data_IF_528487126566
#
_entry.id   IF_528487126566
#
_cell.length_a   1.000
_cell.length_b   1.000
_cell.length_c   1.000
_cell.angle_alpha   90.00
_cell.angle_beta   90.00
_cell.angle_gamma   90.00
#
_symmetry.space_group_name_H-M   'P 1'
#
loop_
_entity.id
_entity.type
_entity.pdbx_description
1 polymer ?
#
# COMPACT_ATOMS: atom_id res chain seq x y z
N UNK A 1 -33.97 -5.12 2.79
CA UNK A 1 -33.22 -4.13 3.08
C UNK A 1 -32.08 -4.19 4.30
N UNK A 2 -30.99 -5.18 3.34
CA UNK A 2 -29.60 -4.85 4.04
C UNK A 2 -28.80 -4.00 4.66
N UNK A 3 -29.13 -3.21 5.34
CA UNK A 3 -28.28 -2.06 6.27
C UNK A 3 -26.92 -2.75 6.51
N UNK A 4 -26.10 -2.40 4.82
CA UNK A 4 -24.56 -2.25 5.42
C UNK A 4 -23.81 -1.84 6.36
N UNK A 5 -23.65 -1.96 7.39
CA UNK A 5 -22.93 -1.65 8.27
C UNK A 5 -21.59 -1.05 8.17
N UNK A 6 -21.68 -0.02 7.73
CA UNK A 6 -19.72 0.81 7.30
C UNK A 6 -19.63 0.00 8.29
N UNK A 7 -18.52 -0.45 9.07
CA UNK A 7 -17.50 -0.90 9.65
C UNK A 7 -16.60 0.67 9.62
N UNK A 8 -16.64 1.20 11.00
CA UNK A 8 -15.76 1.94 11.31
C UNK A 8 -14.66 1.80 11.29
N UNK A 9 -13.51 2.48 10.65
CA UNK A 9 -12.32 2.26 10.61
C UNK A 9 -11.56 2.41 12.18
N UNK A 10 -11.05 0.80 12.14
CA UNK A 10 -10.33 0.72 13.60
C UNK A 10 -8.98 2.18 13.74
N UNK A 11 -9.44 2.55 14.78
CA UNK A 11 -8.31 3.96 15.38
C UNK A 11 -7.31 2.99 15.53
N UNK A 12 -5.89 3.57 14.56
CA UNK A 12 -4.59 2.90 15.43
C UNK A 12 -3.94 2.89 16.14
N UNK A 13 -4.00 2.48 17.22
CA UNK A 13 -3.32 2.80 18.34
C UNK A 13 -2.05 2.89 18.69
N UNK A 14 -1.00 3.84 18.42
CA UNK A 14 0.04 3.07 18.69
C UNK A 14 0.68 2.55 19.90
N UNK A 15 -0.08 3.19 21.02
CA UNK A 15 0.83 2.27 22.25
C UNK A 15 0.21 1.30 22.66
N UNK A 16 -0.70 0.40 21.72
CA UNK A 16 -1.45 -0.49 21.69
C UNK A 16 -0.43 -2.02 21.65
N UNK A 17 -0.45 -2.59 23.04
CA UNK A 17 0.73 -3.85 23.19
C UNK A 17 0.65 -5.11 21.93
N UNK A 18 1.80 -5.73 21.66
CA UNK A 18 1.71 -6.61 20.61
C UNK A 18 1.91 -7.60 21.77
N UNK A 19 1.51 -8.47 22.10
CA UNK A 19 2.15 -9.88 22.89
C UNK A 19 3.55 -10.31 22.49
N UNK A 20 3.67 -10.48 21.12
CA UNK A 20 4.86 -11.11 20.56
C UNK A 20 4.99 -10.85 18.80
N UNK A 21 5.88 -10.64 18.55
CA UNK A 21 6.48 -10.30 17.09
C UNK A 21 7.38 -10.71 16.52
N UNK A 22 7.94 -11.37 15.69
CA UNK A 22 9.12 -11.48 15.11
C UNK A 22 9.54 -11.72 13.82
N UNK A 23 10.31 -11.14 13.07
CA UNK A 23 10.92 -11.61 11.74
C UNK A 23 12.13 -12.19 12.06
N UNK A 24 12.98 -12.83 10.53
CA UNK A 24 14.09 -13.46 10.39
C UNK A 24 14.82 -13.01 9.00
N UNK A 25 15.59 -12.23 8.51
CA UNK A 25 16.22 -11.95 7.25
C UNK A 25 15.12 -11.55 6.40
N UNK A 26 13.95 -11.23 6.85
CA UNK A 26 13.09 -10.13 6.04
C UNK A 26 14.23 -8.74 5.34
N UNK A 27 13.27 -8.48 3.89
CA UNK A 27 13.34 -7.23 3.69
C UNK A 27 12.20 -6.08 4.03
N UNK A 28 11.89 -5.08 4.42
CA UNK A 28 11.55 -3.76 4.37
C UNK A 28 9.57 -4.20 4.44
N UNK A 29 9.55 -4.29 3.20
CA UNK A 29 8.38 -4.74 2.88
C UNK A 29 7.51 -6.19 3.31
N UNK A 30 8.21 -6.95 3.33
CA UNK A 30 8.00 -8.51 3.66
C UNK A 30 8.13 -8.31 5.21
N UNK A 31 8.71 -7.30 6.03
CA UNK A 31 8.40 -7.54 7.66
C UNK A 31 6.74 -6.80 7.82
N UNK A 32 6.77 -5.64 7.23
CA UNK A 32 6.09 -4.88 7.05
C UNK A 32 4.29 -5.13 7.15
N UNK A 33 4.64 -6.02 5.80
CA UNK A 33 3.27 -6.85 6.10
C UNK A 33 3.03 -7.92 6.42
N UNK A 34 4.20 -8.47 7.00
CA UNK A 34 4.10 -9.44 8.40
C UNK A 34 3.45 -8.94 9.64
N UNK A 35 3.62 -8.13 9.85
CA UNK A 35 3.36 -7.01 11.12
C UNK A 35 1.67 -6.58 10.84
N UNK A 36 1.87 -6.14 9.86
CA UNK A 36 0.28 -5.59 9.49
C UNK A 36 -0.89 -6.70 9.40
N UNK A 37 -0.20 -7.77 9.07
CA UNK A 37 -1.16 -8.67 8.98
C UNK A 37 -1.08 -9.54 10.28
N UNK A 38 -0.47 -9.67 10.98
CA UNK A 38 -0.31 -10.31 12.27
C UNK A 38 -1.54 -9.09 12.89
N UNK A 39 -1.13 -7.92 13.02
CA UNK A 39 -1.62 -6.84 13.59
C UNK A 39 -3.10 -6.65 13.46
N UNK A 40 -3.49 -6.87 11.80
CA UNK A 40 -4.82 -6.10 11.16
C UNK A 40 -4.49 -4.61 11.35
N UNK A 41 -3.54 -4.45 10.63
CA UNK A 41 -3.61 -2.58 10.74
C UNK A 41 -3.28 -2.44 9.01
N UNK A 42 -4.11 -1.66 8.23
CA UNK A 42 -3.34 -1.49 7.15
C UNK A 42 -2.02 -0.70 7.03
N UNK A 43 -1.42 -0.78 6.10
CA UNK A 43 -0.16 -0.33 5.77
C UNK A 43 -0.34 0.18 4.33
N UNK A 44 0.40 1.63 4.79
CA UNK A 44 0.90 1.91 3.07
C UNK A 44 1.99 2.55 2.63
N UNK A 45 2.96 1.42 1.79
CA UNK A 45 4.26 2.01 1.38
C UNK A 45 4.81 2.75 0.28
N UNK A 46 5.16 3.77 0.86
CA UNK A 46 5.38 4.78 -0.81
C UNK A 46 6.82 4.23 -0.94
N UNK A 47 7.32 4.50 -2.03
CA UNK A 47 8.22 3.98 -2.96
C UNK A 47 9.38 3.01 -1.86
N UNK A 48 10.09 2.20 -1.61
CA UNK A 48 11.32 1.87 -1.06
C UNK A 48 12.54 1.03 -2.52
N UNK A 49 13.50 1.88 -1.63
CA UNK A 49 14.81 2.19 -2.34
C UNK A 49 15.19 0.89 -2.76
N UNK A 50 16.08 0.46 -3.43
CA UNK A 50 17.06 -0.88 -3.67
C UNK A 50 18.09 -1.00 -3.00
N UNK A 51 18.46 -0.20 -2.11
CA UNK A 51 19.30 -0.60 -0.94
C UNK A 51 18.73 -0.78 0.22
N UNK A 52 17.08 -0.13 0.27
CA UNK A 52 16.68 -0.61 1.56
C UNK A 52 15.97 -1.73 1.35
N UNK A 53 15.47 -2.08 0.36
CA UNK A 53 15.05 -3.57 -0.27
C UNK A 53 15.84 -4.69 0.25
N UNK A 54 17.17 -4.65 -0.17
CA UNK A 54 18.11 -5.62 -0.29
C UNK A 54 18.78 -5.76 1.16
N UNK A 55 18.41 -4.66 2.28
CA UNK A 55 19.07 -4.72 3.75
C UNK A 55 17.98 -5.71 4.46
N UNK A 56 18.55 -6.92 5.90
CA UNK A 56 17.47 -7.88 6.15
C UNK A 56 17.42 -7.34 7.47
N UNK A 57 16.08 -7.87 7.68
CA UNK A 57 15.97 -7.41 9.18
C UNK A 57 15.62 -8.31 10.32
N UNK A 58 16.03 -8.33 11.39
CA UNK A 58 15.72 -9.43 11.99
C UNK A 58 15.47 -8.99 13.47
N UNK A 59 13.81 -8.85 13.77
CA UNK A 59 13.92 -8.76 15.29
C UNK A 59 12.47 -10.08 15.87
N UNK A 60 13.07 -9.60 17.67
CA UNK A 60 12.16 -10.48 18.10
C UNK A 60 11.77 -9.80 19.60
N UNK A 61 10.12 -9.20 19.38
CA UNK A 61 9.92 -8.45 20.50
C UNK A 61 8.64 -9.05 21.54
N UNK A 62 8.64 -9.33 22.51
CA UNK A 62 7.41 -9.39 23.21
C UNK A 62 6.98 -8.63 24.25
N UNK A 63 6.19 -8.17 24.53
CA UNK A 63 5.40 -7.21 25.04
C UNK A 63 5.55 -5.82 24.53
N UNK A 64 6.01 -5.88 23.60
CA UNK A 64 5.78 -4.30 22.97
C UNK A 64 4.84 -3.59 22.32
N UNK A 65 4.74 -2.55 22.34
CA UNK A 65 3.90 -1.56 22.12
C UNK A 65 3.84 -1.26 20.21
N UNK A 66 2.98 -1.07 19.33
CA UNK A 66 2.83 -1.33 17.91
C UNK A 66 4.18 0.41 17.79
N UNK A 67 4.74 0.94 18.09
CA UNK A 67 5.49 2.05 17.91
C UNK A 67 6.62 1.60 18.28
N UNK A 68 6.85 0.82 19.35
CA UNK A 68 8.63 0.27 19.42
C UNK A 68 8.81 -0.81 18.50
N UNK A 69 7.96 -1.09 17.41
CA UNK A 69 7.67 -2.71 16.76
C UNK A 69 8.19 -1.92 15.27
N UNK A 70 7.07 -0.50 14.76
CA UNK A 70 7.24 0.07 13.67
C UNK A 70 9.11 0.94 13.63
N UNK A 71 8.79 1.52 14.60
CA UNK A 71 10.14 2.47 14.87
C UNK A 71 11.71 1.33 14.61
N UNK A 72 11.72 -0.11 15.19
CA UNK A 72 12.59 -1.26 14.84
C UNK A 72 12.83 -1.48 13.73
N UNK A 73 11.38 -1.49 12.84
CA UNK A 73 11.47 -1.90 11.42
C UNK A 73 11.95 -1.35 10.45
N UNK A 74 11.58 0.19 10.56
CA UNK A 74 12.01 1.61 9.38
C UNK A 74 13.10 2.14 9.79
N UNK A 75 13.47 2.57 11.50
CA UNK A 75 14.74 3.38 11.28
C UNK A 75 15.80 2.98 11.08
N UNK A 76 16.22 1.43 11.27
CA UNK A 76 17.91 1.26 10.72
C UNK A 76 17.65 0.98 9.40
N UNK A 77 16.55 1.57 8.28
CA UNK A 77 17.05 1.04 7.15
C UNK A 77 16.31 2.84 6.66
N UNK A 78 16.77 3.68 7.46
CA UNK A 78 16.19 4.63 6.76
C UNK A 78 15.05 5.13 6.71
N UNK A 79 13.99 4.83 6.86
CA UNK A 79 12.46 4.76 6.64
C UNK A 79 11.60 5.56 8.25
N UNK A 80 10.60 6.29 7.91
CA UNK A 80 9.55 6.74 8.85
C UNK A 80 8.46 6.22 8.45
N UNK A 81 7.74 5.71 9.77
CA UNK A 81 6.22 5.87 9.38
C UNK A 81 5.56 6.83 9.84
N UNK A 82 4.14 7.37 9.96
CA UNK A 82 3.41 7.99 10.61
C UNK A 82 1.67 7.55 9.93
N UNK A 83 0.96 7.75 11.20
CA UNK A 83 -0.47 7.34 11.02
C UNK A 83 -1.47 8.08 10.37
N UNK A 84 -2.06 8.05 8.87
CA UNK A 84 -2.42 9.05 8.12
C UNK A 84 -3.98 8.38 8.03
N UNK A 85 -4.92 8.49 8.58
CA UNK A 85 -6.13 8.02 9.08
C UNK A 85 -6.13 6.64 9.50
N UNK A 86 -6.95 5.68 8.68
CA UNK A 86 -6.74 4.19 9.37
C UNK A 86 -5.55 3.65 8.76
N UNK A 87 -4.41 3.97 8.26
CA UNK A 87 -3.34 3.84 7.79
C UNK A 87 -2.19 3.69 8.28
N UNK A 88 -0.96 2.85 8.57
CA UNK A 88 0.44 3.39 8.92
C UNK A 88 0.90 3.50 7.59
N UNK A 89 1.42 4.63 6.93
CA UNK A 89 1.96 5.07 5.88
C UNK A 89 3.95 4.74 6.60
N UNK A 90 4.52 4.29 5.69
CA UNK A 90 6.06 4.03 5.55
C UNK A 90 6.50 4.83 4.27
N UNK A 91 7.50 5.78 4.61
CA UNK A 91 8.17 6.79 3.46
C UNK A 91 9.37 6.81 3.85
N UNK A 92 10.45 7.24 2.61
CA UNK A 92 11.51 7.65 3.45
C UNK A 92 11.51 9.29 3.56
N UNK A 93 12.83 9.73 4.29
CA UNK A 93 12.64 11.08 4.37
C UNK A 93 12.25 11.99 3.46
N UNK A 94 11.95 13.19 3.00
CA UNK A 94 11.08 14.06 2.46
C UNK A 94 11.07 13.60 1.16
N UNK A 95 9.72 12.10 1.17
CA UNK A 95 9.63 12.31 -0.04
C UNK A 95 8.14 12.59 0.22
N UNK A 96 7.38 12.56 1.07
CA UNK A 96 6.34 13.02 0.87
C UNK A 96 5.47 14.39 0.44
N UNK A 97 6.44 15.29 1.00
CA UNK A 97 5.86 16.86 0.27
C UNK A 97 6.47 17.34 -0.81
N UNK A 98 7.25 16.27 -1.52
CA UNK A 98 7.64 16.66 -3.01
C UNK A 98 6.15 17.37 -3.80
N UNK A 99 6.66 18.26 -4.61
CA UNK A 99 5.15 18.87 -5.18
C UNK A 99 4.95 17.76 -6.91
N UNK A 100 6.40 17.22 -6.87
CA UNK A 100 6.49 15.90 -7.79
C UNK A 100 5.60 14.67 -7.89
N UNK A 101 5.79 14.74 -5.95
CA UNK A 101 5.19 13.14 -5.78
C UNK A 101 3.34 12.84 -6.59
N UNK A 102 3.76 11.74 -7.22
CA UNK A 102 2.23 11.64 -7.95
C UNK A 102 1.09 11.14 -7.10
N UNK A 103 1.75 10.71 -5.65
CA UNK A 103 0.58 10.69 -4.63
C UNK A 103 -0.28 11.52 -4.35
N UNK A 104 0.36 12.72 -4.32
CA UNK A 104 -0.32 14.27 -4.02
C UNK A 104 -1.21 14.94 -5.17
N UNK A 105 -1.18 13.94 -6.37
CA UNK A 105 -2.17 14.55 -7.09
C UNK A 105 -3.65 14.29 -6.65
N UNK A 106 -4.50 15.72 -7.27
CA UNK A 106 -5.74 15.20 -6.68
C UNK A 106 -6.69 14.97 -7.77
N UNK A 107 -7.49 13.93 -7.36
CA UNK A 107 -8.61 13.73 -8.37
C UNK A 107 -10.17 14.40 -7.78
N UNK A 108 -10.36 14.65 -8.86
CA UNK A 108 -11.35 15.72 -8.59
C UNK A 108 -12.72 14.79 -8.48
N UNK A 109 -12.92 13.76 -8.67
CA UNK A 109 -14.22 12.79 -8.44
C UNK A 109 -13.66 11.45 -8.94
N UNK A 110 -13.67 10.85 -7.46
CA UNK A 110 -13.47 8.82 -7.72
C UNK A 110 -14.74 8.23 -7.14
N UNK A 111 -15.22 7.58 -8.20
CA UNK A 111 -16.39 7.11 -7.82
C UNK A 111 -16.26 5.40 -8.11
N UNK A 112 -16.89 4.76 -7.14
CA UNK A 112 -16.43 3.59 -7.71
C UNK A 112 -17.90 2.58 -7.01
N UNK A 113 -18.65 1.81 -7.79
CA UNK A 113 -19.34 0.50 -7.26
C UNK A 113 -18.77 -0.54 -6.24
N UNK A 114 -19.23 -1.22 -5.44
CA UNK A 114 -18.52 -2.47 -4.75
C UNK A 114 -17.79 -3.29 -6.05
N UNK A 115 -16.72 -3.47 -5.52
CA UNK A 115 -15.95 -4.24 -6.54
C UNK A 115 -14.68 -4.67 -5.69
N UNK A 116 -13.53 -5.71 -6.53
CA UNK A 116 -12.58 -5.63 -6.08
C UNK A 116 -11.48 -4.64 -5.51
N UNK A 117 -10.65 -5.15 -4.58
CA UNK A 117 -9.53 -4.10 -4.35
C UNK A 117 -8.63 -4.12 -5.75
N UNK A 118 -8.45 -4.93 -5.83
CA UNK A 118 -7.55 -5.41 -7.17
C UNK A 118 -8.38 -3.97 -8.32
N UNK A 119 -9.26 -4.09 -8.88
CA UNK A 119 -10.16 -3.76 -9.85
C UNK A 119 -10.25 -2.12 -9.37
N UNK A 120 -10.24 -1.84 -7.47
CA UNK A 120 -10.43 -0.55 -7.21
C UNK A 120 -9.08 0.34 -7.68
N UNK A 121 -8.41 -0.16 -7.26
CA UNK A 121 -6.92 0.08 -7.51
C UNK A 121 -6.53 0.14 -8.65
N UNK A 122 -6.47 -0.47 -10.00
CA UNK A 122 -7.10 -0.09 -11.34
C UNK A 122 -8.01 0.86 -12.20
N UNK A 123 -9.01 1.00 -11.53
CA UNK A 123 -9.72 1.97 -11.72
C UNK A 123 -9.35 4.07 -10.99
N UNK A 124 -8.72 3.36 -10.15
CA UNK A 124 -7.64 4.54 -9.70
C UNK A 124 -6.27 5.09 -10.40
N UNK A 125 -5.70 4.26 -10.80
CA UNK A 125 -5.02 4.50 -12.38
C UNK A 125 -5.55 5.07 -13.44
N UNK A 126 -6.40 4.46 -13.91
CA UNK A 126 -7.22 4.91 -15.39
C UNK A 126 -7.69 6.79 -14.78
N UNK A 127 -8.06 6.95 -13.79
CA UNK A 127 -8.32 7.99 -13.41
C UNK A 127 -6.89 9.06 -13.31
N UNK A 128 -6.11 8.88 -12.80
CA UNK A 128 -4.54 9.26 -12.17
C UNK A 128 -4.08 9.76 -13.48
N UNK A 129 -4.94 8.57 -14.44
CA UNK A 129 -3.83 8.34 -15.92
C UNK A 129 -4.72 9.97 -16.69
N UNK A 130 -5.88 10.04 -17.01
CA UNK A 130 -6.79 10.89 -17.83
C UNK A 130 -6.50 12.27 -16.89
N UNK A 131 -6.18 12.42 -15.66
CA UNK A 131 -5.99 14.05 -14.73
C UNK A 131 -4.63 14.22 -15.18
N UNK A 132 -3.67 13.37 -15.35
CA UNK A 132 -2.25 13.66 -16.03
C UNK A 132 -2.21 13.76 -17.76
N UNK A 133 -2.98 13.49 -18.39
CA UNK A 133 -3.20 12.83 -19.40
C UNK A 133 -4.84 13.59 -20.48
N UNK A 134 -5.20 14.67 -19.88
CA UNK A 134 -6.81 15.26 -20.60
C UNK A 134 -7.07 15.02 -22.12
N UNK A 135 -6.00 15.13 -22.75
CA UNK A 135 -6.05 14.84 -24.03
C UNK A 135 -6.08 13.24 -24.84
N UNK A 136 -5.90 12.52 -23.63
CA UNK A 136 -5.84 11.32 -24.27
C UNK A 136 -6.82 10.84 -24.87
N UNK A 137 -6.90 9.73 -25.81
CA UNK A 137 -7.91 8.76 -26.16
C UNK A 137 -8.27 7.97 -25.51
N UNK A 138 -8.92 6.99 -25.06
CA UNK A 138 -9.65 6.03 -24.30
C UNK A 138 -8.51 5.01 -24.25
N UNK A 139 -7.81 4.56 -23.13
CA UNK A 139 -7.19 3.14 -23.02
C UNK A 139 -7.86 2.06 -23.07
N UNK A 140 -7.77 1.03 -23.52
CA UNK A 140 -8.41 -0.10 -23.70
C UNK A 140 -7.33 -1.05 -22.92
N UNK A 141 -7.63 -1.74 -21.89
CA UNK A 141 -6.96 -2.05 -20.95
C UNK A 141 -8.07 -4.03 -20.59
N UNK A 142 -7.97 -4.87 -20.72
CA UNK A 142 -8.03 -6.28 -20.09
C UNK A 142 -8.08 -5.84 -18.76
N UNK A 143 -8.86 -5.93 -17.69
CA UNK A 143 -8.75 -6.73 -16.35
C UNK A 143 -8.31 -7.83 -16.09
N UNK A 144 -7.65 -8.36 -15.72
CA UNK A 144 -6.83 -9.52 -14.96
C UNK A 144 -8.48 -9.88 -14.18
N UNK A 145 -9.85 -10.47 -13.98
CA UNK A 145 -10.45 -10.63 -12.36
C UNK A 145 -9.49 -10.84 -11.48
N UNK A 146 -9.96 -9.93 -10.52
CA UNK A 146 -8.97 -10.08 -9.25
C UNK A 146 -9.75 -10.69 -8.15
N UNK A 147 -9.50 -11.47 -7.50
CA UNK A 147 -9.71 -12.27 -6.54
C UNK A 147 -10.69 -11.33 -5.98
N UNK A 148 -12.66 -12.10 -5.90
CA UNK A 148 -13.56 -11.23 -5.52
C UNK A 148 -13.57 -11.60 -4.22
N UNK A 149 -12.62 -12.29 -3.21
CA UNK A 149 -12.16 -12.35 -1.49
C UNK A 149 -12.71 -11.06 -0.95
N UNK A 150 -11.55 -10.07 -1.72
CA UNK A 150 -12.12 -8.27 -0.81
C UNK A 150 -12.14 -7.77 -1.90
N UNK A 151 -13.71 -7.09 -1.18
CA UNK A 151 -14.51 -6.04 -2.13
C UNK A 151 -14.37 -5.26 -1.29
N UNK A 152 -14.43 -4.08 -1.94
CA UNK A 152 -14.08 -2.71 -1.78
C UNK A 152 -15.13 -1.50 -2.38
N UNK A 153 -15.77 -1.23 -1.44
CA UNK A 153 -16.84 -0.06 -1.91
C UNK A 153 -17.92 -0.25 -1.45
N UNK A 154 -19.18 0.56 -1.64
CA UNK A 154 -18.79 1.39 -2.81
C UNK A 154 -18.39 3.05 -1.92
N UNK A 155 -17.36 3.99 -3.28
CA UNK A 155 -16.39 4.37 -2.52
C UNK A 155 -16.98 5.79 -3.92
N UNK A 156 -17.46 7.30 -2.98
CA UNK A 156 -17.51 8.69 -4.13
C UNK A 156 -17.01 9.32 -2.97
N UNK A 157 -15.86 9.85 -3.86
CA UNK A 157 -14.14 10.93 -2.96
C UNK A 157 -14.58 11.72 -4.02
N UNK A 158 -14.57 12.81 -3.53
CA UNK A 158 -14.04 14.37 -4.03
C UNK A 158 -13.14 15.16 -3.76
N UNK A 159 -12.47 15.71 -4.90
CA UNK A 159 -10.87 16.64 -4.83
C UNK A 159 -10.19 15.64 -3.77
N UNK A 160 -9.73 14.73 -3.65
CA UNK A 160 -9.09 13.60 -2.70
C UNK A 160 -7.85 12.92 -3.74
N UNK A 161 -6.95 13.07 -3.01
CA UNK A 161 -5.17 12.69 -3.37
C UNK A 161 -5.60 11.32 -3.84
N UNK A 162 -4.81 10.57 -4.22
CA UNK A 162 -4.43 9.48 -4.87
C UNK A 162 -3.61 8.62 -3.86
N UNK A 163 -2.60 8.99 -2.87
CA UNK A 163 -2.94 8.19 -1.29
C UNK A 163 -4.01 8.15 -0.33
N UNK A 164 -4.51 9.30 -0.29
CA UNK A 164 -5.97 9.01 0.49
C UNK A 164 -6.27 7.91 0.01
N UNK A 165 -7.37 7.87 -1.08
CA UNK A 165 -7.98 7.10 -1.74
C UNK A 165 -7.26 5.43 -1.84
N UNK A 166 -5.98 5.42 -2.23
CA UNK A 166 -5.33 4.23 -1.74
C UNK A 166 -5.52 3.41 -0.51
N UNK A 167 -5.48 4.84 1.05
CA UNK A 167 -5.77 4.55 2.21
C UNK A 167 -7.40 4.34 2.51
N UNK A 168 -8.44 4.70 1.45
CA UNK A 168 -9.43 4.18 1.84
C UNK A 168 -9.76 2.62 1.09
N UNK A 169 -9.20 2.79 0.15
CA UNK A 169 -9.21 1.55 -0.42
C UNK A 169 -8.62 0.23 0.35
N UNK A 170 -8.00 0.39 1.00
CA UNK A 170 -7.00 -0.57 1.93
C UNK A 170 -7.63 -0.91 3.26
N UNK A 171 -8.03 0.19 3.57
CA UNK A 171 -8.47 0.20 4.82
C UNK A 171 -9.97 -0.16 4.98
N UNK A 172 -10.83 -0.14 4.13
CA UNK A 172 -11.99 -1.21 4.20
C UNK A 172 -12.05 -2.77 4.70
N UNK A 173 -10.56 -3.10 4.84
CA UNK A 173 -10.08 -4.71 5.26
C UNK A 173 -9.14 -4.26 6.14
N UNK A 174 -8.86 -4.92 7.54
CA UNK A 174 -7.95 -4.88 8.02
C UNK A 174 -6.20 -5.44 7.84
N UNK A 175 -6.54 -6.13 6.79
CA UNK A 175 -5.51 -7.16 5.95
C UNK A 175 -5.43 -6.84 4.79
N UNK A 176 -5.40 -5.12 4.34
CA UNK A 176 -4.95 -4.78 2.70
C UNK A 176 -3.52 -3.86 3.16
N UNK A 177 -2.93 -3.58 2.22
CA UNK A 177 -1.66 -2.84 1.95
C UNK A 177 -1.80 -2.58 0.77
N UNK A 178 -0.97 -1.04 0.68
CA UNK A 178 -0.34 -0.54 -0.85
C UNK A 178 0.62 -0.52 -0.54
N UNK A 179 1.76 -0.77 -1.91
CA UNK A 179 3.11 -0.66 -2.03
C UNK A 179 2.79 0.29 -3.23
N UNK A 180 4.12 1.26 -3.73
CA UNK A 180 4.45 1.71 -4.46
C UNK A 180 5.93 1.00 -5.20
N UNK A 181 5.80 0.59 -6.25
CA UNK A 181 6.74 0.08 -7.09
C UNK A 181 8.16 0.92 -7.97
N UNK A 182 7.92 2.04 -7.67
CA UNK A 182 8.15 2.80 -8.81
C UNK A 182 8.59 4.23 -7.90
N UNK A 183 9.58 5.18 -8.10
CA UNK A 183 9.84 6.44 -7.22
C UNK A 183 8.04 7.74 -8.18
N UNK A 184 7.55 7.68 -6.93
CA UNK A 184 6.77 8.59 -7.57
C UNK A 184 6.72 9.88 -8.31
N UNK A 185 7.83 10.31 -8.23
CA UNK A 185 8.86 11.56 -8.81
C UNK A 185 9.56 11.78 -9.68
N UNK A 186 9.87 10.24 -9.79
CA UNK A 186 10.42 10.58 -11.40
C UNK A 186 9.55 10.21 -12.43
N UNK A 187 8.56 9.74 -12.37
CA UNK A 187 7.07 9.18 -13.71
C UNK A 187 7.28 10.34 -14.12
N UNK A 188 7.31 10.71 -15.92
CA UNK A 188 6.74 11.93 -16.71
C UNK A 188 5.33 11.12 -16.64
N UNK A 189 4.72 12.10 -18.00
CA UNK A 189 3.20 11.59 -17.89
C UNK A 189 3.08 9.93 -18.67
N UNK A 190 3.86 9.24 -19.19
CA UNK A 190 3.76 7.98 -19.22
C UNK A 190 3.56 7.27 -18.18
N UNK A 191 2.48 7.46 -17.53
CA UNK A 191 2.26 6.45 -16.49
C UNK A 191 1.66 5.19 -16.98
N UNK A 192 2.82 4.30 -16.95
CA UNK A 192 2.62 2.55 -17.23
C UNK A 192 1.77 1.79 -15.92
N UNK A 193 0.89 0.95 -16.61
CA UNK A 193 0.28 0.43 -15.37
C UNK A 193 1.19 -0.54 -14.68
N UNK A 194 1.08 -0.05 -12.75
CA UNK A 194 1.94 -0.87 -12.47
C UNK A 194 2.68 0.55 -10.95
N UNK A 195 2.13 1.39 -11.21
CA UNK A 195 2.47 2.90 -10.05
C UNK A 195 2.68 1.87 -8.76
N UNK A 196 1.76 1.42 -8.60
CA UNK A 196 1.68 0.48 -7.33
C UNK A 196 0.88 -0.92 -7.16
N UNK A 197 0.69 -1.80 -6.15
CA UNK A 197 0.07 -2.64 -6.17
C UNK A 197 -0.54 -2.60 -4.51
N UNK A 198 -1.93 -2.96 -4.92
CA UNK A 198 -2.96 -3.52 -3.52
C UNK A 198 -2.74 -4.89 -3.21
N UNK A 199 -2.04 -5.09 -1.94
CA UNK A 199 -1.96 -6.42 -1.45
C UNK A 199 -2.78 -6.86 -0.34
N UNK A 200 -3.15 -8.10 -0.42
CA UNK A 200 -3.58 -8.87 1.00
C UNK A 200 -3.04 -9.83 1.37
N UNK A 201 -2.65 -9.67 2.57
CA UNK A 201 -2.01 -10.21 3.74
C UNK A 201 -2.18 -11.93 3.81
N UNK A 202 -3.48 -12.13 3.52
CA UNK A 202 -3.53 -13.76 3.31
C UNK A 202 -3.02 -14.42 2.14
N UNK A 203 -2.49 -13.62 0.95
CA UNK A 203 -1.52 -14.22 0.41
C UNK A 203 -0.34 -14.68 1.13
N UNK A 204 0.38 -16.12 0.57
CA UNK A 204 1.59 -16.75 1.18
C UNK A 204 2.74 -15.66 0.69
N UNK A 205 3.45 -15.65 1.68
CA UNK A 205 5.04 -15.34 1.36
C UNK A 205 5.92 -15.06 -0.23
N UNK A 206 5.85 -17.10 -0.82
CA UNK A 206 5.87 -17.21 -1.38
C UNK A 206 5.23 -17.04 -2.67
N UNK A 207 4.29 -16.23 -2.93
CA UNK A 207 3.03 -15.79 -4.18
C UNK A 207 3.93 -14.37 -4.72
N UNK A 208 3.94 -13.54 -3.29
CA UNK A 208 4.39 -12.05 -3.42
C UNK A 208 5.83 -12.39 -3.92
N UNK A 209 7.14 -13.43 -3.43
CA UNK A 209 8.17 -13.25 -3.76
C UNK A 209 8.29 -13.55 -5.57
N UNK A 210 7.74 -14.58 -5.25
CA UNK A 210 7.57 -14.92 -6.98
C UNK A 210 7.15 -13.63 -7.92
N UNK A 211 5.91 -12.86 -7.34
CA UNK A 211 6.20 -11.76 -8.05
C UNK A 211 6.64 -10.69 -8.41
N UNK A 212 7.43 -10.98 -7.28
CA UNK A 212 8.65 -9.71 -7.57
C UNK A 212 9.47 -10.13 -8.26
N UNK A 213 9.86 -11.42 -8.09
CA UNK A 213 11.30 -11.97 -9.08
C UNK A 213 10.51 -12.21 -10.44
N UNK A 214 9.44 -12.45 -11.31
CA UNK A 214 8.89 -12.07 -12.34
C UNK A 214 9.17 -10.78 -12.85
N UNK A 215 8.66 -10.05 -12.07
CA UNK A 215 8.88 -8.46 -12.80
C UNK A 215 10.88 -7.69 -12.67
N UNK A 216 11.58 -8.44 -12.29
CA UNK A 216 12.46 -8.22 -12.78
C UNK A 216 12.85 -7.16 -11.51
N UNK A 217 12.40 -7.06 -10.22
CA UNK A 217 12.65 -6.51 -8.55
C UNK A 217 13.52 -8.22 -7.91
N UNK A 218 13.10 -9.16 -8.16
CA UNK A 218 13.82 -10.35 -7.52
C UNK A 218 15.63 -10.24 -7.58
N UNK A 219 15.86 -10.69 -6.62
CA UNK A 219 17.66 -11.36 -6.75
C UNK A 219 17.67 -12.47 -7.77
N UNK A 220 18.68 -12.39 -8.29
CA UNK A 220 19.00 -13.50 -9.38
C UNK A 220 18.99 -14.99 -8.39
N UNK A 221 18.30 -15.94 -8.33
CA UNK A 221 18.08 -17.22 -8.15
C UNK A 221 19.59 -17.75 -7.75
N UNK A 222 20.80 -18.25 -6.95
CA UNK A 222 21.25 -18.87 -6.93
C UNK A 222 21.33 -20.06 -7.00
#
# INVERSE_FOLDING_TARGET
MICGQSRSAAIINPSRRVPFFAVKQRNLIDALLSFGGQEHIPIGIEYIDKAAFQQRISVEFRERNVKEILDAITHPVGYRWFINGPVVLVTHDGALFGKSNLLNTRIPQFRIEETSMHEASLALSLHLYFVLNPNSGGIAGDSPGGNLAFRVGPLDLKNTTVRDILNQIVSQHSSGAWVVQQPPWTMGKDLGYGLWKVLEYDRTDAEYSRELQVRGLGLPTR
#
